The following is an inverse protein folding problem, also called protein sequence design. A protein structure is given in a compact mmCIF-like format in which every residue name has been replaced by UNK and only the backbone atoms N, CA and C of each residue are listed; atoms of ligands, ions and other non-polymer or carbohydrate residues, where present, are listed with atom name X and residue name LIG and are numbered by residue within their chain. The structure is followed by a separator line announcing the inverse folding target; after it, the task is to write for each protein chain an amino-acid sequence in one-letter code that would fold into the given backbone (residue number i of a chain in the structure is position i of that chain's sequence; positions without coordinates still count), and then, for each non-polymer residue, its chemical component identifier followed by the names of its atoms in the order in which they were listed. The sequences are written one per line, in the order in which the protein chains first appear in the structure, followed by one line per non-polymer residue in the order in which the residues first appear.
data_IF_410760668964
#
_entry.id   IF_410760668964
#
_cell.length_a   1.000
_cell.length_b   1.000
_cell.length_c   1.000
_cell.angle_alpha   90.00
_cell.angle_beta   90.00
_cell.angle_gamma   90.00
#
_symmetry.space_group_name_H-M   'P 1'
#
loop_
_entity.id
_entity.type
_entity.pdbx_description
1 polymer ?
#
# COMPACT_ATOMS: atom_id res chain seq x y z
N UNK A 1 11.34 -3.52 28.39
CA UNK A 1 10.21 -2.69 27.39
C UNK A 1 10.69 -1.33 26.99
N UNK A 2 10.87 -0.90 26.36
CA UNK A 2 10.98 0.54 26.09
C UNK A 2 9.71 1.20 25.38
N UNK A 3 9.04 1.60 26.15
CA UNK A 3 8.03 2.64 25.78
C UNK A 3 8.14 3.99 25.50
N UNK A 4 7.74 4.52 23.81
CA UNK A 4 8.22 6.02 23.01
C UNK A 4 7.35 6.13 23.62
N UNK A 5 7.10 7.36 23.83
CA UNK A 5 6.03 8.32 23.93
C UNK A 5 6.19 9.64 23.05
N UNK A 6 5.68 9.49 21.94
CA UNK A 6 5.76 10.80 20.98
C UNK A 6 4.57 12.03 21.17
N UNK A 7 4.99 13.21 21.63
CA UNK A 7 4.34 14.51 21.59
C UNK A 7 4.36 14.56 20.35
N UNK A 8 3.31 15.00 19.88
CA UNK A 8 2.27 15.89 18.58
C UNK A 8 1.86 16.59 19.23
N UNK A 9 2.55 18.54 19.22
CA UNK A 9 2.10 19.40 19.65
C UNK A 9 0.85 20.24 18.16
N UNK A 10 -0.83 19.50 17.99
CA UNK A 10 -1.39 20.24 16.72
C UNK A 10 -1.94 21.53 17.45
N UNK A 11 -1.78 22.70 16.45
CA UNK A 11 -1.83 24.07 17.06
C UNK A 11 -3.17 23.87 15.55
N UNK A 12 -4.29 24.20 15.59
CA UNK A 12 -5.66 24.35 14.93
C UNK A 12 -5.53 26.00 14.40
N UNK A 13 -5.53 26.68 13.56
CA UNK A 13 -6.07 28.11 12.88
C UNK A 13 -7.04 28.04 12.00
N UNK A 14 -8.12 28.55 12.23
CA UNK A 14 -9.50 28.29 11.27
C UNK A 14 -9.35 27.94 9.51
N UNK A 15 -8.01 29.17 9.22
CA UNK A 15 -7.76 28.76 7.65
C UNK A 15 -6.97 28.42 7.12
N UNK A 16 -5.56 27.59 7.91
CA UNK A 16 -4.65 26.99 6.81
C UNK A 16 -3.88 25.68 7.72
N UNK A 17 -4.36 24.43 7.69
CA UNK A 17 -2.98 23.84 8.40
C UNK A 17 -1.64 23.40 8.02
N UNK A 18 -1.37 24.24 9.12
CA UNK A 18 0.20 24.35 8.98
C UNK A 18 0.51 22.82 10.20
N UNK A 19 1.22 22.10 9.37
CA UNK A 19 2.09 21.07 10.12
C UNK A 19 3.47 21.50 10.39
N UNK A 20 4.08 21.97 11.81
CA UNK A 20 5.22 21.88 11.69
C UNK A 20 5.48 20.93 12.94
N UNK A 21 6.89 20.30 12.70
CA UNK A 21 7.18 18.68 13.23
C UNK A 21 8.53 19.56 14.12
N UNK A 22 8.01 19.93 15.51
CA UNK A 22 8.85 20.08 16.77
C UNK A 22 10.13 18.98 16.66
N UNK A 23 11.21 19.67 16.87
CA UNK A 23 12.05 19.06 17.05
C UNK A 23 12.35 17.22 17.74
N UNK A 24 12.89 16.53 17.28
CA UNK A 24 12.57 15.27 18.17
C UNK A 24 13.91 15.24 18.94
N UNK A 25 13.65 14.96 20.08
CA UNK A 25 14.68 15.08 21.23
C UNK A 25 14.64 13.19 21.70
N UNK A 26 15.63 12.36 21.28
CA UNK A 26 15.53 11.26 21.72
C UNK A 26 16.04 10.89 23.16
N UNK A 27 15.88 10.65 24.47
CA UNK A 27 16.30 10.27 25.44
C UNK A 27 17.12 8.82 26.07
N UNK A 28 17.95 8.20 25.60
CA UNK A 28 18.14 6.74 24.79
C UNK A 28 18.65 6.06 26.45
N UNK A 29 18.00 5.61 27.27
CA UNK A 29 18.42 4.89 28.79
C UNK A 29 18.98 3.97 28.60
N UNK A 30 19.74 3.61 27.56
CA UNK A 30 20.78 1.84 27.82
C UNK A 30 21.56 2.19 26.69
N UNK A 31 23.12 1.77 27.19
CA UNK A 31 24.04 1.93 26.34
C UNK A 31 24.65 0.45 25.53
N UNK A 32 24.54 0.24 24.44
CA UNK A 32 25.64 -0.59 23.75
C UNK A 32 26.26 -0.11 22.73
N UNK A 33 27.26 0.38 22.68
CA UNK A 33 28.24 1.24 22.02
C UNK A 33 28.16 1.26 20.69
N UNK A 34 28.03 -0.09 20.36
CA UNK A 34 28.83 -0.44 18.42
C UNK A 34 27.65 -0.29 17.50
N UNK A 35 26.50 0.30 17.60
CA UNK A 35 25.51 0.31 16.80
C UNK A 35 25.60 1.49 16.05
N UNK A 36 25.80 2.96 16.15
CA UNK A 36 25.92 3.92 16.14
C UNK A 36 26.20 4.61 14.73
N UNK A 37 26.93 4.22 14.14
CA UNK A 37 27.63 5.04 13.14
C UNK A 37 27.52 5.02 11.88
N UNK A 38 27.00 3.82 11.21
CA UNK A 38 26.66 3.44 9.73
C UNK A 38 24.59 2.98 9.60
N UNK A 39 24.18 2.83 10.76
CA UNK A 39 22.76 2.90 10.50
C UNK A 39 22.01 4.42 9.93
N UNK A 40 22.74 5.50 10.18
CA UNK A 40 21.87 6.51 9.74
C UNK A 40 21.62 6.78 8.45
N UNK A 41 22.58 6.41 6.90
CA UNK A 41 23.02 6.89 6.04
C UNK A 41 21.93 5.88 4.99
N UNK A 42 21.34 4.74 5.54
CA UNK A 42 20.74 3.56 4.87
C UNK A 42 18.89 3.99 5.25
N UNK A 43 19.03 4.60 6.31
CA UNK A 43 17.57 4.95 6.46
C UNK A 43 17.26 6.07 6.27
N UNK A 44 18.39 6.71 5.58
CA UNK A 44 18.01 8.19 5.29
C UNK A 44 17.41 7.92 3.64
N UNK A 45 18.66 7.50 3.00
CA UNK A 45 18.15 6.94 1.67
C UNK A 45 17.47 6.30 0.87
N UNK A 46 16.23 5.47 2.51
CA UNK A 46 15.14 4.56 1.73
C UNK A 46 14.08 5.54 2.40
N UNK A 47 14.35 6.47 3.27
CA UNK A 47 12.89 7.59 3.46
C UNK A 47 13.12 8.78 2.13
N UNK A 48 13.89 9.50 1.64
CA UNK A 48 14.05 9.95 0.55
C UNK A 48 13.60 9.03 -0.64
N UNK A 49 13.72 8.11 -0.77
CA UNK A 49 13.06 7.14 -1.58
C UNK A 49 11.93 6.84 -1.66
N UNK A 50 11.00 6.66 -0.66
CA UNK A 50 9.73 6.36 -0.46
C UNK A 50 8.89 7.83 -0.58
N UNK A 51 10.11 9.09 0.09
CA UNK A 51 9.55 10.58 -0.79
C UNK A 51 9.29 10.86 -1.72
N UNK A 52 10.09 10.62 -2.42
CA UNK A 52 10.30 10.31 -3.94
C UNK A 52 8.92 9.56 -4.54
N UNK A 53 8.45 8.43 -4.28
CA UNK A 53 7.40 7.91 -4.83
C UNK A 53 5.91 8.22 -4.65
N UNK A 54 5.98 8.75 -3.22
CA UNK A 54 4.51 9.30 -2.80
C UNK A 54 4.50 10.89 -3.59
N UNK A 55 5.59 11.41 -3.92
CA UNK A 55 5.83 12.95 -4.23
C UNK A 55 5.03 12.24 -6.17
N UNK A 56 5.68 11.36 -6.62
CA UNK A 56 5.77 11.15 -7.76
C UNK A 56 4.10 10.65 -8.00
N UNK A 57 3.47 10.20 -6.85
CA UNK A 57 1.95 9.51 -7.31
C UNK A 57 1.30 10.41 -6.88
N UNK A 58 1.41 11.47 -6.48
CA UNK A 58 0.69 12.90 -5.42
C UNK A 58 0.76 13.27 -6.99
N UNK A 59 1.52 13.83 -8.01
CA UNK A 59 1.26 14.37 -9.05
C UNK A 59 0.59 13.76 -9.99
N UNK A 60 0.85 12.38 -9.99
CA UNK A 60 -0.04 11.47 -11.15
C UNK A 60 -1.60 11.59 -10.80
N UNK A 61 -1.83 11.66 -8.97
CA UNK A 61 -3.22 11.87 -8.76
C UNK A 61 -3.74 13.49 -9.46
N UNK A 62 -3.03 14.20 -9.07
CA UNK A 62 -3.43 15.64 -9.54
C UNK A 62 -4.05 15.48 -10.89
N UNK A 63 -2.52 14.97 -11.90
CA UNK A 63 -3.04 15.14 -13.18
C UNK A 63 -4.17 14.75 -13.79
N UNK A 64 -4.58 13.31 -13.03
CA UNK A 64 -5.41 12.33 -13.21
C UNK A 64 -6.65 13.27 -12.89
N UNK A 65 -7.11 14.02 -12.09
CA UNK A 65 -8.52 14.54 -11.42
C UNK A 65 -8.05 15.59 -12.31
N UNK A 66 -7.16 16.38 -12.86
CA UNK A 66 -7.40 17.36 -13.64
C UNK A 66 -8.31 17.07 -15.11
N UNK A 67 -7.74 15.70 -15.41
CA UNK A 67 -7.86 15.61 -16.60
C UNK A 67 -9.65 14.71 -16.47
N UNK A 68 -10.09 14.32 -15.52
CA UNK A 68 -11.43 14.20 -15.39
C UNK A 68 -12.42 15.53 -15.22
N UNK A 69 -11.63 16.59 -14.55
CA UNK A 69 -12.71 17.48 -14.41
C UNK A 69 -12.95 18.33 -15.62
N UNK A 70 -11.72 17.97 -16.42
CA UNK A 70 -11.94 18.63 -17.95
C UNK A 70 -13.28 17.59 -18.86
N UNK A 71 -12.95 16.64 -18.41
CA UNK A 71 -14.33 15.85 -19.30
C UNK A 71 -15.31 16.07 -18.34
N UNK A 72 -15.28 16.41 -17.62
CA UNK A 72 -16.77 16.53 -16.91
C UNK A 72 -17.50 17.87 -17.41
N UNK A 73 -16.74 19.20 -17.38
CA UNK A 73 -16.88 20.30 -17.82
C UNK A 73 -17.17 20.11 -19.42
N UNK A 74 -16.31 19.87 -19.91
CA UNK A 74 -16.67 19.38 -21.58
C UNK A 74 -18.08 18.78 -21.81
N UNK A 75 -18.29 17.76 -20.62
CA UNK A 75 -19.77 17.00 -21.20
C UNK A 75 -20.88 17.91 -20.76
N UNK A 76 -20.75 18.78 -19.66
CA UNK A 76 -21.52 19.71 -19.60
C UNK A 76 -22.04 20.60 -20.59
N UNK A 77 -20.84 20.94 -21.40
CA UNK A 77 -21.05 22.46 -22.25
C UNK A 77 -21.75 21.80 -23.24
N UNK A 78 -21.53 20.43 -23.33
CA UNK A 78 -22.08 19.32 -24.83
C UNK A 78 -23.28 19.37 -24.47
N UNK A 79 -23.55 19.17 -23.63
CA UNK A 79 -25.13 19.02 -22.60
C UNK A 79 -26.07 20.26 -23.26
N UNK A 80 -25.52 21.43 -22.99
CA UNK A 80 -25.82 22.83 -22.86
C UNK A 80 -26.46 23.17 -24.26
N UNK A 81 -25.70 22.96 -24.97
CA UNK A 81 -25.48 22.89 -26.58
C UNK A 81 -26.54 22.00 -27.37
N UNK A 82 -26.90 21.23 -26.96
CA UNK A 82 -27.82 20.11 -27.24
C UNK A 82 -29.64 20.37 -27.09
N UNK A 83 -29.20 20.89 -25.51
CA UNK A 83 -30.45 21.58 -24.92
C UNK A 83 -30.70 22.67 -25.71
N UNK A 84 -29.87 23.67 -26.01
CA UNK A 84 -30.44 24.64 -26.70
C UNK A 84 -30.87 24.76 -27.65
N UNK A 85 -29.98 23.57 -28.78
CA UNK A 85 -30.29 23.03 -30.15
C UNK A 85 -31.76 22.63 -30.25
N UNK A 86 -32.05 21.68 -29.30
CA UNK A 86 -34.25 21.02 -29.23
C UNK A 86 -34.52 22.49 -28.84
N UNK A 87 -34.61 22.97 -27.69
CA UNK A 87 -35.45 23.88 -27.41
C UNK A 87 -35.67 24.85 -28.29
N UNK A 88 -34.95 25.40 -29.40
CA UNK A 88 -34.78 25.68 -31.01
C UNK A 88 -35.54 25.11 -31.50
N UNK A 89 -35.37 23.97 -31.97
CA UNK A 89 -36.44 22.83 -32.85
C UNK A 89 -37.97 22.74 -32.46
N UNK A 90 -37.70 22.77 -31.35
CA UNK A 90 -39.16 22.37 -30.51
C UNK A 90 -40.23 23.42 -30.65
N UNK A 91 -39.34 24.81 -30.56
CA UNK A 91 -40.32 26.35 -30.90
C UNK A 91 -40.45 26.49 -31.89
N UNK A 92 -39.42 26.05 -33.16
CA UNK A 92 -40.27 25.75 -34.45
C UNK A 92 -41.11 24.80 -34.83
N UNK A 93 -40.73 23.66 -34.64
CA UNK A 93 -42.02 22.78 -34.82
C UNK A 93 -43.46 23.42 -34.68
N UNK A 94 -43.47 23.56 -33.45
CA UNK A 94 -45.01 23.84 -32.53
C UNK A 94 -45.11 25.38 -33.57
N UNK A 95 -44.39 26.19 -33.75
CA UNK A 95 -44.67 27.10 -34.92
C UNK A 95 -45.49 26.82 -36.07
N UNK A 96 -44.71 25.86 -36.70
CA UNK A 96 -44.94 25.59 -37.95
C UNK A 96 -46.43 24.65 -38.11
N UNK A 97 -46.27 23.53 -36.97
CA UNK A 97 -47.98 23.13 -36.51
C UNK A 97 -48.68 23.74 -36.53
N UNK A 98 -48.61 24.98 -36.05
CA UNK A 98 -50.04 25.86 -35.36
C UNK A 98 -50.42 26.45 -36.60
N UNK A 99 -49.75 26.82 -37.26
CA UNK A 99 -50.07 27.46 -38.60
C UNK A 99 -50.72 26.59 -39.53
N UNK A 100 -49.74 25.34 -39.67
CA UNK A 100 -50.81 24.40 -40.39
C UNK A 100 -52.04 24.27 -40.29
N UNK A 101 -52.36 23.54 -38.96
CA UNK A 101 -53.76 23.86 -38.44
C UNK A 101 -54.76 25.00 -38.58
N UNK A 102 -53.85 25.96 -38.05
CA UNK A 102 -54.66 27.40 -38.05
C UNK A 102 -55.60 27.13 -40.13
N UNK A 103 -54.50 27.49 -40.79
CA UNK A 103 -54.92 27.33 -42.09
C UNK A 103 -55.87 26.12 -42.92
N UNK A 104 -55.71 24.62 -42.24
CA UNK A 104 -56.57 23.85 -42.39
C UNK A 104 -57.77 24.15 -42.00
N UNK A 105 -57.90 25.12 -40.71
CA UNK A 105 -58.85 25.29 -40.04
C UNK A 105 -59.65 26.36 -40.62
N UNK A 106 -59.20 27.27 -41.03
CA UNK A 106 -59.79 28.41 -41.49
C UNK A 106 -60.66 27.67 -42.77
N UNK A 107 -59.96 26.78 -43.99
CA UNK A 107 -60.00 26.03 -45.04
C UNK A 107 -62.02 25.25 -44.78
N UNK A 108 -61.31 24.68 -43.73
CA UNK A 108 -63.02 23.99 -43.36
C UNK A 108 -64.02 24.51 -42.51
N UNK A 109 -63.78 25.78 -41.98
CA UNK A 109 -64.58 26.79 -41.50
C UNK A 109 -65.27 27.40 -42.56
N UNK A 110 -64.79 27.36 -43.92
CA UNK A 110 -65.20 28.36 -45.20
C UNK A 110 -65.71 27.02 -45.98
N UNK A 111 -65.40 25.93 -45.99
CA UNK A 111 -66.35 25.03 -46.06
C UNK A 111 -68.37 24.84 -45.45
N UNK A 112 -67.25 24.83 -44.22
CA UNK A 112 -69.01 24.97 -43.27
C UNK A 112 -69.83 25.72 -43.25
N UNK A 113 -69.22 27.16 -43.40
CA UNK A 113 -70.15 28.05 -43.78
C UNK A 113 -71.38 28.26 -44.85
N UNK A 114 -70.35 27.91 -46.20
CA UNK A 114 -71.10 27.46 -47.24
C UNK A 114 -71.96 26.41 -47.35
N UNK A 115 -71.44 25.58 -46.61
CA UNK A 115 -73.07 24.55 -46.08
C UNK A 115 -73.74 25.08 -45.38
N UNK A 116 -74.01 25.87 -44.20
CA UNK A 116 -75.04 26.29 -43.88
C UNK A 116 -75.64 27.33 -44.55
N UNK A 117 -74.90 27.78 -45.10
CA UNK A 117 -76.13 29.04 -46.26
C UNK A 117 -76.91 28.00 -47.50
N UNK A 118 -76.35 27.02 -47.76
CA UNK A 118 -77.10 26.17 -48.91
C UNK A 118 -78.02 25.29 -48.41
N UNK A 119 -78.06 25.27 -46.93
CA UNK A 119 -79.19 24.46 -46.26
C UNK A 119 -80.29 25.55 -46.02
N UNK A 120 -79.53 26.99 -45.70
CA UNK A 120 -80.77 27.77 -45.54
C UNK A 120 -81.46 28.47 -46.60
N UNK A 121 -80.82 28.11 -47.81
CA UNK A 121 -81.70 28.15 -49.07
C UNK A 121 -82.77 27.68 -49.41
N UNK A 122 -82.37 25.76 -48.95
CA UNK A 122 -83.46 25.05 -49.11
C UNK A 122 -84.33 24.58 -48.54
N UNK A 123 -84.11 25.37 -46.97
CA UNK A 123 -85.51 25.37 -45.97
C UNK A 123 -85.76 26.70 -46.11
N UNK A 124 -85.69 27.44 -46.78
CA UNK A 124 -86.50 28.58 -46.80
C UNK A 124 -87.44 28.65 -47.76
N UNK A 125 -87.48 27.54 -48.72
CA UNK A 125 -88.56 27.27 -49.51
C UNK A 125 -90.14 26.66 -48.44
N UNK A 126 -89.99 26.46 -47.03
CA UNK A 126 -91.38 25.44 -46.67
C UNK A 126 -91.25 25.88 -44.97
N UNK A 127 -91.70 27.79 -45.45
CA UNK A 127 -92.04 28.60 -44.37
C UNK A 127 -90.92 29.33 -43.55
N UNK A 128 -91.57 30.67 -43.07
CA UNK A 128 -90.71 30.96 -42.31
C UNK A 128 -90.74 31.04 -40.80
N UNK A 129 -89.77 30.32 -39.85
CA UNK A 129 -90.48 30.24 -38.54
C UNK A 129 -88.55 30.59 -37.88
N UNK A 130 -88.81 32.06 -36.85
CA UNK A 130 -87.46 32.55 -35.99
C UNK A 130 -87.03 31.61 -35.69
N UNK A 131 -86.53 30.70 -35.65
CA UNK A 131 -86.25 29.93 -34.53
C UNK A 131 -84.66 29.29 -34.95
N UNK A 132 -85.01 29.37 -37.15
CA UNK A 132 -83.58 28.99 -37.57
C UNK A 132 -82.38 29.35 -37.27
N UNK A 133 -82.55 30.83 -37.29
CA UNK A 133 -81.35 31.52 -36.86
C UNK A 133 -80.26 31.63 -36.13
N UNK A 134 -80.86 31.04 -34.67
CA UNK A 134 -80.54 30.44 -33.62
C UNK A 134 -79.59 29.29 -33.51
N UNK A 135 -80.07 28.38 -34.17
CA UNK A 135 -79.92 26.89 -34.58
C UNK A 135 -78.34 26.47 -35.14
N UNK A 136 -78.64 27.49 -36.03
CA UNK A 136 -77.02 27.52 -37.11
C UNK A 136 -76.20 28.61 -36.35
N UNK A 137 -76.46 29.57 -35.83
CA UNK A 137 -75.64 30.01 -34.75
C UNK A 137 -74.81 29.41 -33.96
N UNK A 138 -75.68 28.36 -33.12
CA UNK A 138 -75.14 27.55 -31.95
C UNK A 138 -74.54 26.33 -32.96
N UNK A 139 -74.97 26.05 -33.81
CA UNK A 139 -74.10 24.96 -34.64
C UNK A 139 -72.50 25.26 -35.26
N UNK A 140 -72.48 26.40 -35.85
CA UNK A 140 -71.52 27.26 -35.86
C UNK A 140 -70.20 27.80 -34.56
N UNK A 141 -71.07 28.36 -33.74
CA UNK A 141 -69.95 27.96 -32.65
C UNK A 141 -69.12 26.70 -31.95
N UNK A 142 -70.17 25.89 -31.94
CA UNK A 142 -69.73 24.12 -31.38
C UNK A 142 -69.09 23.70 -32.42
N UNK A 143 -68.61 24.29 -33.72
CA UNK A 143 -68.00 24.07 -34.56
C UNK A 143 -67.04 24.48 -34.64
N UNK A 144 -66.42 25.71 -33.97
CA UNK A 144 -65.54 26.91 -33.64
C UNK A 144 -64.64 26.40 -32.52
N UNK A 145 -65.62 25.92 -31.21
CA UNK A 145 -64.92 25.66 -30.35
C UNK A 145 -64.75 23.88 -30.07
N UNK A 146 -64.95 23.40 -31.26
CA UNK A 146 -64.22 22.12 -31.31
C UNK A 146 -63.16 22.47 -32.59
N UNK A 147 -62.78 22.80 -32.95
CA UNK A 147 -61.18 23.41 -33.72
C UNK A 147 -60.34 23.94 -32.87
N UNK A 148 -61.11 24.69 -32.10
CA UNK A 148 -60.23 25.42 -31.12
C UNK A 148 -59.33 24.11 -30.08
N UNK A 149 -60.30 23.45 -29.68
CA UNK A 149 -59.82 22.39 -29.00
C UNK A 149 -59.18 21.62 -29.39
N UNK A 150 -59.04 21.19 -30.40
CA UNK A 150 -58.66 19.96 -31.22
C UNK A 150 -57.20 20.69 -31.70
N UNK A 151 -56.85 21.96 -31.69
CA UNK A 151 -55.91 22.29 -32.14
C UNK A 151 -55.00 22.77 -30.66
N UNK A 152 -55.84 22.87 -29.63
CA UNK A 152 -55.12 23.10 -28.46
C UNK A 152 -54.55 21.64 -28.08
N UNK A 153 -55.91 20.45 -28.04
CA UNK A 153 -55.10 18.96 -28.44
C UNK A 153 -54.00 18.88 -28.97
N UNK A 154 -53.72 18.98 -30.75
CA UNK A 154 -52.71 19.02 -31.17
C UNK A 154 -51.31 19.50 -30.59
N UNK A 155 -51.05 20.52 -30.12
CA UNK A 155 -50.49 21.62 -29.28
C UNK A 155 -49.74 20.73 -27.98
N UNK A 156 -50.68 20.62 -27.42
CA UNK A 156 -50.68 20.15 -26.30
C UNK A 156 -49.32 18.85 -26.17
N UNK A 157 -49.91 17.70 -27.55
CA UNK A 157 -49.75 16.41 -27.57
C UNK A 157 -47.76 16.45 -27.78
N UNK A 158 -47.46 18.01 -28.93
CA UNK A 158 -46.44 18.14 -29.58
C UNK A 158 -45.57 18.57 -28.19
N UNK A 159 -46.38 19.80 -27.52
CA UNK A 159 -45.38 20.27 -25.74
C UNK A 159 -45.10 18.57 -25.08
N UNK A 160 -45.53 17.62 -24.95
CA UNK A 160 -45.75 16.79 -23.72
C UNK A 160 -44.53 15.88 -24.64
N UNK A 161 -44.91 15.95 -25.86
CA UNK A 161 -43.65 14.69 -27.14
C UNK A 161 -41.96 15.67 -26.56
N UNK A 162 -42.49 17.38 -26.42
CA UNK A 162 -40.73 18.03 -26.78
C UNK A 162 -39.98 17.76 -25.03
N UNK A 163 -40.75 17.71 -23.86
CA UNK A 163 -41.19 17.48 -22.21
C UNK A 163 -40.28 15.95 -22.47
N UNK A 164 -40.93 15.03 -22.95
CA UNK A 164 -40.65 13.53 -22.48
C UNK A 164 -38.76 13.58 -23.82
N UNK A 165 -38.84 14.20 -24.87
CA UNK A 165 -37.59 13.82 -25.29
C UNK A 165 -36.63 15.01 -24.45
N UNK A 166 -36.70 16.42 -24.20
CA UNK A 166 -36.13 16.96 -23.20
C UNK A 166 -35.41 15.94 -21.65
N UNK A 167 -36.44 15.57 -21.06
CA UNK A 167 -36.67 14.48 -20.08
C UNK A 167 -35.22 13.03 -20.37
N UNK A 168 -35.46 12.99 -21.32
CA UNK A 168 -34.81 11.76 -21.95
C UNK A 168 -33.08 12.04 -21.72
N UNK A 169 -32.79 12.81 -22.47
CA UNK A 169 -31.77 13.75 -23.11
C UNK A 169 -30.50 13.95 -21.53
N UNK A 170 -31.75 14.44 -20.85
CA UNK A 170 -31.11 15.13 -19.65
C UNK A 170 -30.88 13.68 -18.62
N UNK A 171 -31.85 12.77 -18.43
CA UNK A 171 -31.40 11.42 -18.12
C UNK A 171 -29.90 11.21 -18.56
N UNK A 172 -29.87 10.89 -19.69
CA UNK A 172 -28.62 10.49 -20.65
C UNK A 172 -27.77 11.07 -19.90
N UNK A 173 -27.50 12.28 -20.04
CA UNK A 173 -26.59 13.33 -19.73
C UNK A 173 -25.94 12.76 -18.60
N UNK A 174 -27.10 12.75 -17.57
CA UNK A 174 -26.44 12.58 -16.26
C UNK A 174 -26.16 11.40 -15.60
N UNK A 175 -26.88 10.55 -16.14
CA UNK A 175 -26.12 8.75 -16.40
C UNK A 175 -24.52 8.88 -17.14
N UNK A 176 -24.32 9.44 -18.12
CA UNK A 176 -22.86 9.47 -18.66
C UNK A 176 -21.90 10.41 -17.44
N UNK A 177 -22.61 11.76 -16.85
CA UNK A 177 -21.51 12.52 -16.11
C UNK A 177 -21.07 11.00 -14.72
N UNK A 178 -22.32 10.56 -14.06
CA UNK A 178 -22.11 9.81 -12.93
C UNK A 178 -20.94 8.44 -13.31
N UNK A 179 -21.06 8.12 -14.33
CA UNK A 179 -19.98 7.07 -15.46
C UNK A 179 -18.68 7.64 -15.23
N UNK A 180 -18.51 8.86 -15.54
CA UNK A 180 -17.34 9.23 -15.76
C UNK A 180 -16.57 9.80 -13.99
N UNK A 181 -17.67 10.24 -13.23
CA UNK A 181 -17.48 10.34 -12.08
C UNK A 181 -16.72 9.06 -11.32
N UNK A 182 -17.31 8.17 -11.49
CA UNK A 182 -17.28 6.56 -11.09
C UNK A 182 -15.58 6.42 -11.65
N UNK A 183 -15.71 6.10 -12.97
CA UNK A 183 -14.36 5.88 -13.50
C UNK A 183 -13.23 6.96 -12.70
N UNK A 184 -13.22 7.90 -12.51
CA UNK A 184 -12.74 8.94 -11.64
C UNK A 184 -11.80 8.44 -10.75
N UNK A 185 -13.17 8.03 -9.58
CA UNK A 185 -12.69 7.32 -8.38
C UNK A 185 -12.27 6.26 -8.35
N UNK A 186 -12.88 5.07 -9.44
CA UNK A 186 -11.90 4.28 -9.31
C UNK A 186 -10.75 4.21 -9.85
N UNK A 187 -10.61 5.13 -10.50
CA UNK A 187 -8.77 5.10 -11.53
C UNK A 187 -8.24 5.61 -9.76
N UNK A 188 -8.59 6.71 -8.99
CA UNK A 188 -8.41 7.40 -7.73
C UNK A 188 -8.28 6.38 -6.85
N UNK A 189 -8.50 5.45 -6.61
CA UNK A 189 -8.78 4.24 -5.56
C UNK A 189 -7.64 3.36 -5.67
N UNK A 190 -7.27 2.65 -7.31
CA UNK A 190 -6.55 2.38 -7.91
C UNK A 190 -5.18 2.20 -7.90
N UNK A 191 -4.96 3.80 -8.13
CA UNK A 191 -3.64 4.83 -7.82
C UNK A 191 -3.35 4.86 -6.08
N UNK A 192 -3.94 4.69 -5.38
CA UNK A 192 -4.34 4.87 -3.94
C UNK A 192 -3.69 3.32 -3.38
N UNK A 193 -3.98 2.42 -4.01
CA UNK A 193 -4.08 1.14 -3.32
C UNK A 193 -2.78 0.67 -3.98
N UNK A 194 -2.30 1.06 -5.35
CA UNK A 194 -0.95 0.77 -5.63
C UNK A 194 0.24 1.59 -5.10
N UNK A 195 -0.25 2.90 -5.03
CA UNK A 195 0.90 3.70 -3.77
C UNK A 195 1.40 2.92 -2.49
N UNK A 196 0.30 2.25 -2.08
CA UNK A 196 0.19 1.51 -0.45
C UNK A 196 1.09 0.26 -0.81
N UNK A 197 1.04 -0.71 -1.51
CA UNK A 197 1.52 -1.54 -2.53
C UNK A 197 3.31 -1.29 -2.65
N UNK A 198 3.44 -0.28 -3.50
CA UNK A 198 4.47 0.38 -4.05
C UNK A 198 5.80 0.84 -2.70
N UNK A 199 5.41 1.60 -1.94
CA UNK A 199 5.72 1.75 -0.49
C UNK A 199 5.98 0.70 0.30
N UNK A 200 5.33 -0.40 0.59
CA UNK A 200 5.58 -2.04 1.42
C UNK A 200 6.45 -2.44 0.32
N UNK A 201 6.86 -3.13 -0.63
CA UNK A 201 7.61 -3.40 -1.38
C UNK A 201 9.06 -2.42 -1.06
N UNK A 202 8.86 -1.36 -1.36
CA UNK A 202 10.26 -0.26 -0.99
C UNK A 202 10.74 -0.88 0.49
N UNK A 203 10.20 -0.81 1.72
CA UNK A 203 10.49 -0.97 2.81
C UNK A 203 10.76 -2.37 2.83
N UNK A 204 10.10 -3.05 2.53
CA UNK A 204 10.35 -4.97 2.42
C UNK A 204 11.63 -5.31 1.64
N UNK A 205 12.20 -4.44 0.81
CA UNK A 205 13.52 -5.00 -0.02
C UNK A 205 14.65 -4.09 1.18
N UNK A 206 14.52 -2.67 1.62
CA UNK A 206 15.52 -2.45 2.37
C UNK A 206 15.81 -3.29 3.81
N UNK A 207 14.61 -3.33 3.87
CA UNK A 207 15.05 -5.06 5.23
C UNK A 207 15.52 -5.62 5.09
N UNK A 208 15.29 -6.27 3.49
CA UNK A 208 15.95 -7.44 2.92
C UNK A 208 17.67 -7.07 3.34
N UNK A 209 17.91 -5.87 2.28
CA UNK A 209 19.33 -5.34 1.81
C UNK A 209 19.77 -4.91 3.18
N UNK A 210 19.47 -4.70 4.52
CA UNK A 210 19.84 -4.13 5.73
C UNK A 210 20.42 -5.54 6.72
N UNK A 211 18.83 -6.48 6.53
CA UNK A 211 20.11 -7.73 7.21
C UNK A 211 21.23 -8.96 6.22
N UNK A 212 21.04 -8.42 4.47
CA UNK A 212 21.94 -8.88 3.99
C UNK A 212 23.52 -8.57 3.81
N UNK A 213 23.26 -7.40 4.68
CA UNK A 213 24.26 -6.52 4.77
C UNK A 213 24.62 -7.08 6.30
N UNK A 214 24.12 -7.45 7.65
CA UNK A 214 24.10 -8.01 8.82
C UNK A 214 24.72 -9.28 8.55
N UNK A 215 24.27 -10.18 7.81
CA UNK A 215 24.73 -10.89 7.63
C UNK A 215 25.81 -11.22 6.87
N UNK A 216 26.45 -10.97 6.38
CA UNK A 216 27.46 -10.99 5.42
C UNK A 216 28.66 -9.87 6.61
N UNK A 217 28.68 -8.78 7.43
CA UNK A 217 29.55 -8.61 8.67
C UNK A 217 29.43 -9.70 9.74
N UNK A 218 28.53 -10.09 10.11
CA UNK A 218 28.59 -11.77 10.64
C UNK A 218 29.45 -12.58 10.66
N UNK A 219 29.14 -12.86 8.80
CA UNK A 219 30.01 -14.23 8.72
C UNK A 219 31.87 -13.41 8.00
N UNK A 220 31.84 -12.29 8.00
CA UNK A 220 33.29 -11.84 8.67
C UNK A 220 34.03 -11.79 9.40
N UNK A 221 33.03 -11.43 10.35
CA UNK A 221 33.53 -11.59 11.87
C UNK A 221 34.34 -12.83 12.11
N UNK A 222 33.02 -13.82 11.94
CA UNK A 222 33.09 -15.84 12.28
C UNK A 222 34.44 -15.63 11.56
N UNK A 223 34.88 -15.11 10.87
CA UNK A 223 35.91 -15.91 10.11
C UNK A 223 37.76 -15.04 10.76
N UNK A 224 36.81 -13.84 11.27
CA UNK A 224 38.01 -13.82 11.73
C UNK A 224 38.70 -14.32 14.06
N UNK A 225 37.37 -14.42 13.97
CA UNK A 225 36.95 -14.98 15.17
C UNK A 225 37.78 -16.91 15.39
N UNK A 226 37.59 -17.28 14.16
CA UNK A 226 38.20 -18.31 13.45
C UNK A 226 39.46 -18.49 13.68
N UNK A 227 40.02 -17.57 12.25
CA UNK A 227 41.45 -17.61 12.50
C UNK A 227 42.20 -16.67 13.99
N UNK A 228 41.84 -16.56 14.86
CA UNK A 228 42.31 -16.36 15.97
C UNK A 228 42.18 -17.21 17.11
N UNK A 229 41.14 -17.91 17.03
CA UNK A 229 41.48 -19.26 17.72
C UNK A 229 42.31 -20.56 17.12
N UNK A 230 42.39 -20.10 16.04
CA UNK A 230 43.20 -21.50 15.16
C UNK A 230 44.18 -21.20 16.19
N UNK A 231 45.12 -19.58 15.68
CA UNK A 231 46.52 -19.48 15.77
C UNK A 231 46.44 -19.25 17.63
N UNK A 232 45.45 -19.23 17.94
CA UNK A 232 45.43 -19.32 19.71
C UNK A 232 46.06 -20.99 20.45
N UNK A 233 45.17 -21.81 19.22
CA UNK A 233 45.59 -23.27 19.70
C UNK A 233 46.75 -23.83 19.25
N UNK A 234 47.32 -23.32 18.16
CA UNK A 234 48.60 -23.63 17.64
C UNK A 234 49.36 -22.97 18.34
N UNK A 235 49.60 -21.88 18.92
CA UNK A 235 50.51 -21.65 20.45
C UNK A 235 50.91 -22.56 21.44
N UNK A 236 49.03 -22.99 21.72
CA UNK A 236 49.31 -23.55 22.85
C UNK A 236 50.45 -25.38 22.57
N UNK A 237 49.95 -25.54 21.47
CA UNK A 237 50.68 -27.06 21.14
C UNK A 237 51.95 -27.12 20.72
N UNK A 238 52.66 -25.93 20.11
CA UNK A 238 53.89 -24.94 20.16
C UNK A 238 54.78 -24.95 21.55
N UNK A 239 53.87 -24.59 22.51
CA UNK A 239 54.53 -24.34 24.21
C UNK A 239 54.43 -25.89 24.92
N UNK A 240 53.46 -27.03 24.46
CA UNK A 240 53.51 -28.28 25.03
C UNK A 240 54.95 -28.85 24.04
N UNK A 241 55.35 -28.52 22.72
CA UNK A 241 56.11 -29.60 22.32
C UNK A 241 57.49 -28.78 22.65
N UNK A 242 57.53 -27.25 22.76
CA UNK A 242 59.04 -26.84 23.35
C UNK A 242 59.19 -27.24 24.49
N UNK A 243 57.98 -27.14 25.66
CA UNK A 243 58.40 -28.18 26.98
C UNK A 243 58.62 -28.94 27.21
N UNK A 244 58.24 -30.40 26.25
CA UNK A 244 58.79 -31.40 26.04
C UNK A 244 59.97 -31.85 25.57
N UNK A 245 60.34 -31.40 24.38
CA UNK A 245 61.65 -31.05 24.17
C UNK A 245 62.87 -30.90 25.03
N UNK A 246 62.47 -29.55 25.83
CA UNK A 246 63.45 -28.98 27.25
C UNK A 246 63.40 -30.28 28.03
N UNK A 247 62.14 -31.08 28.48
CA UNK A 247 62.30 -31.98 29.32
C UNK A 247 63.24 -33.26 28.76
N UNK A 248 63.11 -33.58 27.53
CA UNK A 248 63.70 -35.14 26.73
C UNK A 248 65.29 -34.22 26.75
N UNK A 249 65.80 -33.35 27.03
CA UNK A 249 67.31 -32.82 26.50
C UNK A 249 67.72 -32.52 28.11
N UNK A 250 66.60 -32.49 29.07
CA UNK A 250 67.65 -32.64 30.48
C UNK A 250 67.47 -34.09 31.14
N UNK A 251 66.47 -34.58 30.72
CA UNK A 251 66.82 -36.34 31.18
C UNK A 251 67.95 -36.93 31.66
N UNK A 252 68.81 -36.99 30.09
CA UNK A 252 69.96 -38.01 30.24
C UNK A 252 70.76 -36.98 31.14
N UNK A 253 70.74 -35.94 31.43
CA UNK A 253 72.09 -35.32 32.15
C UNK A 253 71.58 -35.74 33.49
N UNK A 254 70.16 -35.30 34.22
CA UNK A 254 69.50 -35.92 35.75
C UNK A 254 69.80 -37.52 35.33
N UNK A 255 69.99 -38.66 34.60
CA UNK A 255 69.61 -39.98 34.78
C UNK A 255 71.38 -40.12 35.06
N UNK A 256 72.16 -39.30 34.23
CA UNK A 256 73.68 -39.42 35.02
C UNK A 256 74.74 -39.00 35.94
N UNK A 257 73.92 -37.83 36.65
CA UNK A 257 73.74 -37.38 37.76
C UNK A 257 73.25 -38.31 38.99
N UNK A 258 72.33 -38.75 39.05
CA UNK A 258 71.66 -40.01 39.64
C UNK A 258 72.35 -41.13 39.47
N UNK A 259 72.81 -41.78 38.87
CA UNK A 259 73.49 -43.06 38.86
C UNK A 259 74.78 -42.69 39.20
N UNK A 260 75.31 -41.64 38.99
CA UNK A 260 76.23 -41.68 40.18
C UNK A 260 76.52 -41.82 41.48
N UNK A 261 75.58 -41.00 42.12
CA UNK A 261 75.15 -40.66 43.69
C UNK A 261 74.52 -42.18 43.60
N UNK A 262 73.64 -43.01 43.23
CA UNK A 262 72.76 -44.13 43.49
C UNK A 262 73.97 -45.20 43.57
N UNK A 263 75.04 -45.23 42.40
CA UNK A 263 76.40 -46.26 42.45
C UNK A 263 77.60 -45.61 43.73
N UNK A 264 77.48 -44.51 44.03
CA UNK A 264 78.27 -44.61 44.88
C UNK A 264 78.13 -44.76 46.44
N UNK A 265 76.57 -44.67 46.63
CA UNK A 265 76.12 -44.60 47.61
C UNK A 265 75.98 -46.67 47.94
N UNK A 266 75.70 -47.58 46.86
CA UNK A 266 75.37 -48.85 46.63
C UNK A 266 77.12 -49.30 47.20
N UNK A 267 78.58 -48.82 46.06
CA UNK A 267 79.57 -49.04 46.44
C UNK A 267 79.72 -48.78 48.29
N UNK A 268 79.48 -47.66 49.34
CA UNK A 268 79.38 -47.47 50.11
C UNK A 268 78.21 -48.33 50.83
N UNK A 269 77.27 -48.72 50.96
CA UNK A 269 76.79 -50.10 51.53
C UNK A 269 77.20 -51.74 51.24
N UNK A 270 77.82 -52.09 49.94
CA UNK A 270 78.51 -52.82 49.91
C UNK A 270 80.22 -53.48 51.11
N UNK A 271 80.52 -51.94 51.19
CA UNK A 271 81.45 -51.98 52.67
C UNK A 271 80.77 -51.99 53.60
N UNK A 272 80.30 -51.70 53.80
CA UNK A 272 79.30 -51.70 55.48
C UNK A 272 78.61 -53.01 55.66
N UNK A 273 78.13 -54.00 54.89
CA UNK A 273 77.12 -54.98 54.49
C UNK A 273 77.77 -56.48 54.78
N UNK A 274 79.13 -56.53 53.94
CA UNK A 274 79.65 -57.35 53.40
C UNK A 274 81.37 -57.54 53.61
N UNK A 275 81.50 -57.77 54.84
CA UNK A 275 82.91 -57.58 55.40
C UNK A 275 83.85 -58.59 54.73
N UNK A 276 83.28 -59.59 54.40
CA UNK A 276 84.05 -60.37 53.54
C UNK A 276 83.67 -61.04 52.58
N UNK A 277 83.73 -60.35 51.20
CA UNK A 277 83.17 -61.15 50.04
C UNK A 277 85.02 -61.18 48.82
N UNK A 278 85.12 -61.78 48.07
CA UNK A 278 85.92 -61.66 47.22
C UNK A 278 85.82 -60.38 46.43
N UNK A 279 86.92 -60.07 45.54
CA UNK A 279 86.91 -59.05 45.13
C UNK A 279 86.00 -58.92 43.38
N UNK A 280 86.16 -60.72 43.11
CA UNK A 280 85.52 -60.79 42.15
C UNK A 280 83.54 -60.87 42.52
N UNK A 281 83.56 -61.54 43.33
CA UNK A 281 81.61 -61.09 43.87
C UNK A 281 81.62 -59.88 44.10
N UNK A 282 82.24 -58.64 44.50
CA UNK A 282 82.26 -57.62 44.77
C UNK A 282 82.18 -56.91 43.26
N UNK A 283 82.68 -57.27 42.09
CA UNK A 283 82.37 -56.54 40.71
C UNK A 283 81.36 -57.41 40.09
N UNK A 284 80.55 -58.49 40.26
CA UNK A 284 80.06 -59.14 40.04
C UNK A 284 78.66 -58.22 40.73
N UNK A 285 78.45 -58.01 42.09
CA UNK A 285 77.74 -57.12 42.33
C UNK A 285 77.29 -55.69 42.08
N UNK A 286 78.47 -54.89 41.53
CA UNK A 286 78.46 -53.93 41.05
C UNK A 286 77.90 -54.07 39.32
N UNK A 287 78.56 -54.46 39.26
CA UNK A 287 77.85 -55.47 37.42
C UNK A 287 75.95 -55.40 37.35
N UNK A 288 75.56 -55.90 38.23
CA UNK A 288 74.20 -56.33 38.54
C UNK A 288 73.39 -55.20 38.77
N UNK A 289 73.85 -54.51 39.79
CA UNK A 289 73.57 -53.25 40.11
C UNK A 289 73.52 -51.96 39.08
N UNK A 290 74.51 -51.52 37.83
CA UNK A 290 74.22 -50.76 36.74
C UNK A 290 73.43 -51.69 35.89
N UNK A 291 73.43 -52.88 35.47
CA UNK A 291 72.43 -53.29 34.90
C UNK A 291 70.80 -52.99 35.32
N UNK A 292 70.80 -52.90 36.35
CA UNK A 292 69.56 -53.01 37.41
C UNK A 292 69.42 -51.12 36.61
N UNK A 293 70.39 -50.57 37.08
CA UNK A 293 69.88 -48.66 36.99
C UNK A 293 70.07 -48.68 35.65
N UNK A 294 70.55 -49.46 34.85
CA UNK A 294 70.48 -48.96 33.25
C UNK A 294 68.74 -49.55 32.85
N UNK A 295 68.05 -50.38 33.72
CA UNK A 295 66.67 -50.71 33.08
C UNK A 295 65.88 -49.81 33.79
N UNK A 296 66.14 -48.99 35.11
CA UNK A 296 65.54 -48.12 35.64
C UNK A 296 65.28 -47.16 34.52
N UNK A 297 66.96 -46.56 34.05
CA UNK A 297 66.81 -45.46 33.40
C UNK A 297 65.90 -45.64 31.88
N UNK A 298 65.70 -46.61 31.50
CA UNK A 298 64.85 -47.41 30.34
C UNK A 298 63.67 -47.06 31.04
N UNK A 299 63.02 -47.77 31.76
CA UNK A 299 61.75 -47.72 31.92
C UNK A 299 61.44 -45.76 32.40
N UNK A 300 62.01 -45.28 33.29
CA UNK A 300 61.79 -43.92 33.35
C UNK A 300 61.58 -42.84 31.83
N UNK A 301 62.75 -43.36 31.04
CA UNK A 301 62.39 -42.76 29.17
C UNK A 301 60.87 -43.51 28.69
N UNK A 302 60.53 -44.29 28.89
CA UNK A 302 59.61 -44.85 28.69
C UNK A 302 58.27 -44.00 29.16
N UNK A 303 57.92 -44.15 30.41
CA UNK A 303 57.06 -43.23 31.35
C UNK A 303 57.14 -42.17 30.57
N UNK A 304 57.98 -41.39 30.81
CA UNK A 304 58.32 -40.33 30.03
C UNK A 304 57.51 -39.65 28.62
N UNK A 305 57.95 -40.35 28.31
CA UNK A 305 57.12 -40.69 26.72
C UNK A 305 56.10 -41.02 26.41
N UNK A 306 55.42 -41.99 27.14
CA UNK A 306 53.72 -41.93 27.24
C UNK A 306 53.31 -40.76 28.16
N UNK A 307 53.79 -40.55 28.88
CA UNK A 307 53.49 -38.68 29.59
C UNK A 307 52.83 -37.89 28.38
N UNK A 308 54.37 -37.68 27.95
CA UNK A 308 54.52 -36.77 26.80
C UNK A 308 53.07 -37.08 25.92
N UNK A 309 53.34 -38.01 25.17
CA UNK A 309 51.89 -38.47 24.47
C UNK A 309 50.48 -38.75 24.67
N UNK A 310 50.40 -38.66 26.20
CA UNK A 310 48.69 -38.62 26.70
C UNK A 310 49.07 -37.17 26.47
N UNK A 311 49.84 -35.99 27.52
CA UNK A 311 49.51 -34.77 27.20
C UNK A 311 49.10 -33.88 25.96
N UNK A 312 49.81 -34.34 24.76
CA UNK A 312 49.42 -34.07 23.45
C UNK A 312 48.32 -34.31 23.00
N UNK A 313 47.88 -35.40 23.52
CA UNK A 313 46.64 -36.01 23.15
C UNK A 313 45.57 -35.11 23.63
N UNK A 314 45.57 -35.37 25.05
CA UNK A 314 44.69 -34.46 25.45
C UNK A 314 44.42 -32.54 25.53
N UNK A 315 45.74 -32.33 25.39
CA UNK A 315 45.24 -30.78 24.31
C UNK A 315 44.93 -30.39 23.01
N UNK A 316 45.39 -31.46 22.35
CA UNK A 316 44.79 -31.36 21.12
C UNK A 316 43.11 -31.61 20.97
N UNK A 317 42.28 -32.83 21.85
CA UNK A 317 41.62 -32.83 21.97
C UNK A 317 40.87 -31.73 22.65
N UNK A 318 41.57 -30.92 23.67
CA UNK A 318 41.31 -29.65 23.29
C UNK A 318 40.99 -28.45 22.89
N UNK A 319 42.09 -28.63 22.23
CA UNK A 319 42.06 -27.69 21.27
C UNK A 319 40.79 -27.64 19.88
N UNK A 320 40.41 -29.14 19.50
CA UNK A 320 39.35 -29.68 18.63
C UNK A 320 38.02 -29.58 19.26
N UNK A 321 37.83 -29.26 20.90
CA UNK A 321 36.82 -28.89 21.57
C UNK A 321 36.48 -27.49 21.53
N UNK A 322 37.31 -26.80 21.78
CA UNK A 322 37.50 -24.97 21.40
C UNK A 322 36.90 -24.65 20.20
N UNK A 323 37.67 -25.42 18.94
CA UNK A 323 36.81 -25.26 17.79
C UNK A 323 34.95 -25.21 17.67
N UNK A 324 34.63 -26.24 18.18
CA UNK A 324 33.89 -27.01 17.84
C UNK A 324 32.60 -26.13 18.78
N UNK A 325 33.37 -25.99 20.12
CA UNK A 325 32.03 -24.43 21.10
C UNK A 325 32.55 -23.30 20.47
N UNK A 326 33.33 -23.28 19.77
CA UNK A 326 33.17 -21.68 19.01
C UNK A 326 32.26 -21.66 17.43
N UNK A 327 32.38 -22.85 16.58
CA UNK A 327 31.73 -23.23 15.84
C UNK A 327 30.11 -23.07 16.11
N UNK A 328 29.58 -23.89 17.44
CA UNK A 328 28.08 -23.55 17.61
C UNK A 328 27.27 -22.17 18.05
N UNK A 329 28.52 -21.24 18.89
CA UNK A 329 27.83 -19.92 18.91
C UNK A 329 27.95 -19.37 17.83
N UNK A 330 29.05 -19.56 16.88
CA UNK A 330 28.39 -18.93 15.38
C UNK A 330 27.30 -19.18 14.83
N UNK A 331 27.14 -20.53 15.07
CA UNK A 331 25.78 -20.74 14.25
C UNK A 331 24.36 -20.40 14.93
N UNK A 332 24.72 -20.19 16.32
CA UNK A 332 23.66 -19.64 17.03
C UNK A 332 23.26 -18.34 17.03
N UNK A 333 24.37 -17.48 16.75
CA UNK A 333 24.69 -16.07 15.96
C UNK A 333 23.36 -16.26 14.95
N UNK A 334 23.98 -17.05 13.94
CA UNK A 334 23.44 -16.92 12.43
C UNK A 334 22.12 -17.59 12.58
N UNK A 335 21.53 -18.19 13.73
CA UNK A 335 20.31 -18.47 13.35
C UNK A 335 19.14 -17.43 14.14
N UNK A 336 20.28 -16.68 15.05
CA UNK A 336 18.98 -15.92 15.73
C UNK A 336 18.56 -14.71 14.99
N UNK A 337 20.01 -14.25 13.90
CA UNK A 337 19.91 -13.16 12.91
C UNK A 337 18.62 -13.72 11.83
N UNK A 338 18.87 -14.83 11.50
CA UNK A 338 17.95 -14.97 10.33
C UNK A 338 16.44 -15.69 11.12
N UNK A 339 16.01 -15.77 12.60
CA UNK A 339 15.17 -15.64 13.31
C UNK A 339 14.28 -13.85 13.25
N UNK A 340 15.68 -13.07 13.57
CA UNK A 340 14.73 -11.68 13.70
C UNK A 340 14.31 -10.95 12.44
N UNK A 341 15.44 -11.42 11.70
CA UNK A 341 15.05 -11.37 9.89
C UNK A 341 13.20 -11.18 9.78
N UNK A 342 13.18 -12.91 9.76
CA UNK A 342 12.16 -13.39 9.75
C UNK A 342 10.66 -13.08 10.26
N UNK A 343 10.94 -12.19 11.83
CA UNK A 343 9.94 -11.60 12.65
C UNK A 343 9.40 -10.58 12.45
N UNK A 344 10.99 -9.67 11.86
CA UNK A 344 10.66 -8.63 11.21
C UNK A 344 10.29 -7.94 10.23
N UNK A 345 10.61 -9.49 8.84
CA UNK A 345 9.61 -9.17 8.03
C UNK A 345 7.94 -9.52 7.87
N UNK A 346 7.37 -10.16 9.10
CA UNK A 346 6.27 -10.59 9.44
C UNK A 346 5.62 -9.68 9.85
N UNK A 347 6.30 -8.51 10.68
CA UNK A 347 5.61 -7.69 11.63
C UNK A 347 5.29 -6.72 10.22
N UNK A 348 6.59 -6.20 9.39
CA UNK A 348 6.01 -5.29 8.52
C UNK A 348 5.04 -5.85 7.38
N UNK A 349 4.76 -7.32 6.78
CA UNK A 349 3.60 -7.83 6.39
C UNK A 349 2.19 -7.53 6.68
N UNK A 350 2.13 -7.52 8.65
CA UNK A 350 1.28 -7.28 9.47
C UNK A 350 0.84 -5.76 9.24
N UNK A 351 1.60 -5.10 9.39
CA UNK A 351 1.12 -3.60 9.51
C UNK A 351 0.81 -3.28 7.81
N UNK A 352 1.43 -3.71 7.24
CA UNK A 352 0.91 -3.55 5.46
C UNK A 352 -0.80 -3.72 5.42
N UNK A 353 -1.12 -5.38 6.23
CA UNK A 353 -2.22 -5.49 6.39
C UNK A 353 -3.26 -4.92 6.76
N UNK A 354 -2.97 -4.10 7.61
CA UNK A 354 -3.37 -3.49 9.03
C UNK A 354 -3.94 -2.18 7.91
N UNK A 355 -2.84 -1.29 7.08
CA UNK A 355 -2.69 -0.34 6.53
C UNK A 355 -3.68 -0.40 5.29
N UNK A 356 -4.00 -1.41 4.62
CA UNK A 356 -4.66 -1.63 3.39
C UNK A 356 -6.42 -2.37 4.17
N UNK A 357 -6.75 -2.96 5.58
CA UNK A 357 -7.62 -2.73 5.97
C UNK A 357 -8.27 -1.58 6.26
N UNK A 358 -7.80 -0.67 6.68
CA UNK A 358 -7.89 0.54 7.40
C UNK A 358 -8.24 1.64 6.21
N UNK A 359 -7.54 1.27 4.96
CA UNK A 359 -7.91 2.08 4.12
C UNK A 359 -8.92 1.46 3.24
N UNK A 360 -9.76 0.22 3.02
CA UNK A 360 -10.60 -0.33 2.86
C UNK A 360 -11.59 0.25 3.27
N UNK A 361 -11.67 0.43 4.67
CA UNK A 361 -12.81 0.91 5.91
C UNK A 361 -13.25 2.31 5.36
N UNK A 362 -12.16 2.64 4.96
CA UNK A 362 -12.50 4.46 4.78
C UNK A 362 -12.68 4.70 3.29
N UNK A 363 -12.30 3.92 2.17
CA UNK A 363 -12.95 4.05 1.10
C UNK A 363 -14.65 3.06 0.81
N UNK A 364 -14.82 2.89 1.78
CA UNK A 364 -16.25 2.00 1.69
C UNK A 364 -17.68 2.97 1.80
N UNK A 365 -17.50 4.14 2.96
CA UNK A 365 -18.23 5.02 3.15
C UNK A 365 -18.35 6.38 1.90
N UNK A 366 -16.75 6.71 1.31
CA UNK A 366 -16.67 7.31 0.34
C UNK A 366 -17.58 7.06 -0.93
N UNK A 367 -17.36 5.92 -1.01
CA UNK A 367 -17.89 4.96 -2.51
C UNK A 367 -19.14 5.20 -2.05
N UNK A 368 -20.44 5.00 -0.79
CA UNK A 368 -21.45 4.82 -0.45
C UNK A 368 -22.20 6.42 -0.55
N UNK A 369 -21.22 7.50 -0.45
CA UNK A 369 -21.64 8.95 -0.54
C UNK A 369 -21.78 9.23 -1.53
N UNK A 370 -20.94 9.05 -2.27
CA UNK A 370 -20.74 9.12 -4.18
C UNK A 370 -22.10 8.29 -4.84
N UNK A 371 -22.48 7.23 -4.49
CA UNK A 371 -23.75 6.74 -5.20
C UNK A 371 -25.07 7.38 -4.32
N UNK A 372 -25.08 7.73 -3.09
CA UNK A 372 -26.34 8.28 -2.54
C UNK A 372 -26.34 9.71 -3.37
N UNK A 373 -25.44 10.53 -3.71
CA UNK A 373 -24.70 11.69 -4.41
C UNK A 373 -25.89 11.71 -5.85
N UNK A 374 -25.56 10.48 -6.59
CA UNK A 374 -25.95 10.29 -7.95
C UNK A 374 -27.59 9.91 -7.14
N UNK A 375 -27.96 9.01 -6.91
CA UNK A 375 -29.33 8.76 -6.51
C UNK A 375 -30.12 9.61 -6.35
N UNK A 376 -29.73 10.49 -5.25
CA UNK A 376 -29.66 12.11 -5.01
C UNK A 376 -30.53 13.13 -6.31
N UNK A 377 -30.01 13.35 -7.06
CA UNK A 377 -29.36 13.92 -8.64
C UNK A 377 -30.77 13.29 -9.39
N UNK A 378 -30.41 11.88 -9.33
CA UNK A 378 -31.31 11.31 -10.51
C UNK A 378 -32.68 11.57 -9.53
N UNK A 379 -32.97 11.38 -8.53
CA UNK A 379 -34.00 11.72 -7.83
C UNK A 379 -34.73 12.86 -8.09
N UNK A 380 -34.25 13.98 -8.21
CA UNK A 380 -34.25 16.02 -8.21
C UNK A 380 -34.77 15.73 -9.78
N UNK A 381 -33.93 14.89 -10.50
CA UNK A 381 -34.31 15.10 -11.88
C UNK A 381 -35.66 14.77 -12.54
N UNK A 382 -36.23 13.11 -12.17
CA UNK A 382 -37.14 12.39 -11.85
C UNK A 382 -38.28 13.58 -11.68
N UNK A 383 -38.38 14.34 -10.06
CA UNK A 383 -39.15 14.88 -9.59
C UNK A 383 -39.39 16.49 -10.29
N UNK A 384 -38.49 17.19 -10.88
CA UNK A 384 -38.44 17.86 -11.93
C UNK A 384 -39.01 18.19 -13.04
N UNK A 385 -39.28 16.93 -13.67
CA UNK A 385 -39.82 16.79 -14.98
C UNK A 385 -41.33 15.77 -14.82
N UNK A 386 -41.63 15.34 -13.80
CA UNK A 386 -42.79 14.83 -13.13
C UNK A 386 -43.17 16.15 -12.34
N UNK A 387 -43.23 17.52 -12.03
CA UNK A 387 -43.70 18.04 -11.60
C UNK A 387 -44.27 19.34 -13.27
N UNK A 388 -43.21 19.22 -13.98
CA UNK A 388 -43.54 19.92 -15.18
C UNK A 388 -44.64 19.36 -15.94
N UNK A 389 -45.16 18.51 -15.86
CA UNK A 389 -46.05 17.44 -16.52
C UNK A 389 -47.40 18.71 -16.33
N UNK A 390 -47.54 19.29 -15.60
CA UNK A 390 -49.45 19.82 -15.17
C UNK A 390 -48.93 21.60 -15.80
N UNK A 391 -48.08 21.80 -16.50
CA UNK A 391 -48.37 23.55 -16.94
C UNK A 391 -48.77 23.73 -17.92
N UNK A 392 -49.78 24.09 -17.73
CA UNK A 392 -51.31 24.59 -19.23
C UNK A 392 -50.66 25.25 -20.13
N UNK A 393 -51.09 25.41 -21.52
CA UNK A 393 -50.64 25.90 -22.70
C UNK A 393 -51.06 27.18 -22.86
N UNK A 394 -50.02 28.19 -22.56
CA UNK A 394 -50.36 29.78 -22.55
C UNK A 394 -50.43 30.36 -24.30
N UNK A 395 -51.54 31.29 -24.88
CA UNK A 395 -51.72 31.33 -25.99
C UNK A 395 -50.66 32.01 -27.14
N UNK A 396 -50.75 30.77 -28.02
CA UNK A 396 -49.18 30.84 -29.10
C UNK A 396 -49.76 32.71 -29.39
N UNK A 397 -50.34 33.42 -29.55
CA UNK A 397 -50.45 34.51 -30.31
C UNK A 397 -49.56 35.54 -29.80
N UNK A 398 -49.31 35.53 -28.44
CA UNK A 398 -48.13 36.20 -27.32
C UNK A 398 -46.60 36.81 -28.13
N UNK A 399 -46.08 37.19 -28.70
CA UNK A 399 -44.84 36.90 -29.34
C UNK A 399 -43.83 36.96 -28.36
N UNK A 400 -44.15 36.74 -27.09
CA UNK A 400 -43.18 37.04 -25.69
C UNK A 400 -42.69 36.11 -25.12
N UNK A 401 -43.69 34.77 -25.20
CA UNK A 401 -43.61 33.67 -23.88
C UNK A 401 -43.84 32.09 -24.67
N UNK A 402 -43.68 32.11 -25.90
CA UNK A 402 -43.75 30.65 -26.38
C UNK A 402 -42.76 29.34 -25.71
N UNK A 403 -43.44 29.03 -24.67
CA UNK A 403 -42.38 27.94 -23.73
C UNK A 403 -41.21 28.04 -23.58
N UNK A 404 -40.70 29.06 -22.62
CA UNK A 404 -38.93 28.43 -21.76
C UNK A 404 -39.56 27.57 -20.61
N UNK A 405 -38.79 26.43 -21.19
CA UNK A 405 -39.31 25.27 -19.68
C UNK A 405 -38.52 25.26 -18.75
N UNK A 406 -37.49 26.88 -18.62
CA UNK A 406 -36.99 26.57 -17.26
C UNK A 406 -37.78 28.06 -17.23
N UNK A 407 -37.60 28.32 -15.97
CA UNK A 407 -37.98 29.23 -14.75
C UNK A 407 -36.69 29.97 -14.87
N UNK A 408 -37.04 31.58 -15.40
CA UNK A 408 -36.07 32.41 -14.88
C UNK A 408 -35.98 32.56 -13.69
N UNK A 409 -35.01 32.77 -12.59
CA UNK A 409 -35.19 33.11 -11.10
C UNK A 409 -35.08 34.50 -11.43
N UNK A 410 -36.08 35.09 -10.71
CA UNK A 410 -36.61 36.78 -10.78
C UNK A 410 -35.34 36.81 -10.08
N UNK A 411 -33.93 38.00 -10.89
CA UNK A 411 -33.49 38.21 -10.43
C UNK A 411 -33.92 39.82 -9.43
N UNK A 412 -34.41 39.62 -8.10
CA UNK A 412 -34.87 40.48 -7.35
C UNK A 412 -33.50 41.91 -7.36
N UNK A 413 -33.38 42.38 -8.18
CA UNK A 413 -32.42 43.17 -8.35
C UNK A 413 -32.61 44.22 -6.59
N UNK A 414 -32.14 43.72 -5.70
CA UNK A 414 -31.79 44.53 -4.65
C UNK A 414 -30.69 45.85 -5.07
N UNK A 415 -30.99 46.72 -5.19
CA UNK A 415 -30.51 48.19 -5.29
C UNK A 415 -29.96 48.44 -3.92
N UNK A 416 -28.78 48.22 -3.18
CA UNK A 416 -28.23 49.07 -2.44
C UNK A 416 -26.79 48.60 -2.35
#
# INVERSE_FOLDING_TARGET
MVVYTIIITIRVSSNNVNISIGSIQIINNNKNPLNSTFAKPVNTITHLTVLSVTNATLRVLQSKKRQYDQEVENLERQQKQTIERLEQEHTNRLRDEAKRIKAEQDKELSKYQNMLKNRKKEVSHMSPLSQDGFWTFSKEQEFLQKQQQDLDSALKKIIQQHKHELATIERDCLNHKQQLLRAREAAMWELEERHLQEKHQLFKQQLKDQYFMQRHQLLKRHEKEMEQMQRYNQRLIEEMKNKQTQERARLPKIQRSEAKTRMAMFKKSLRITVAAITPEQEREKIKQFAAQEEKRQKNERLHQHQKHENQMRDLQLQCDANIRELQQLQNEKCHLLIEHETQKLKELDEEHSLELKEWREKLRPRKKALEEEFARKLQEQEVFFKMSGESECLNPSTQSRISKFYPIPSVHSTGF
#
